data_IF_268826982945
#
_entry.id   IF_268826982945
#
_cell.length_a   1.000
_cell.length_b   1.000
_cell.length_c   1.000
_cell.angle_alpha   90.00
_cell.angle_beta   90.00
_cell.angle_gamma   90.00
#
_symmetry.space_group_name_H-M   'P 1'
#
loop_
_entity.id
_entity.type
_entity.pdbx_description
1 polymer ?
#
# COMPACT_ATOMS: atom_id res chain seq x y z
N UNK A 1 20.52 -15.84 6.68
CA UNK A 1 19.95 -15.25 6.78
C UNK A 1 19.18 -14.77 5.34
N UNK A 2 18.28 -15.04 4.79
CA UNK A 2 17.64 -14.17 3.96
C UNK A 2 16.31 -13.34 4.65
N UNK A 3 15.92 -12.14 4.20
CA UNK A 3 14.59 -11.27 5.24
C UNK A 3 13.52 -12.06 5.26
N UNK A 4 13.20 -12.94 4.96
CA UNK A 4 12.27 -14.01 5.46
C UNK A 4 12.95 -14.59 6.97
N UNK A 5 13.42 -15.79 6.94
CA UNK A 5 14.44 -16.04 7.89
C UNK A 5 14.76 -15.18 9.11
N UNK A 6 15.22 -14.16 8.58
CA UNK A 6 15.39 -12.87 9.50
C UNK A 6 14.35 -12.57 10.25
N UNK A 7 13.62 -12.02 9.49
CA UNK A 7 12.11 -12.06 10.60
C UNK A 7 11.19 -12.78 11.71
N UNK A 8 11.10 -13.85 10.56
CA UNK A 8 10.42 -15.31 11.17
C UNK A 8 11.84 -15.49 12.54
N UNK A 9 12.94 -15.63 12.31
CA UNK A 9 13.80 -15.49 13.61
C UNK A 9 13.64 -14.68 14.85
N UNK A 10 13.55 -13.27 14.19
CA UNK A 10 13.25 -12.38 15.24
C UNK A 10 11.76 -12.25 15.90
N UNK A 11 10.64 -12.75 15.38
CA UNK A 11 9.37 -13.00 15.95
C UNK A 11 9.20 -13.90 16.65
N UNK A 12 10.03 -15.25 16.80
CA UNK A 12 10.62 -16.05 17.51
C UNK A 12 10.96 -15.98 18.52
N UNK A 13 11.31 -14.45 18.90
CA UNK A 13 12.57 -14.32 20.13
C UNK A 13 13.67 -14.89 20.14
N UNK A 14 14.12 -15.15 18.73
CA UNK A 14 15.54 -15.72 18.75
C UNK A 14 16.62 -14.57 18.10
N UNK A 15 17.81 -15.30 18.01
CA UNK A 15 18.89 -14.24 17.54
C UNK A 15 19.24 -14.07 15.95
N UNK A 16 18.69 -13.52 15.65
CA UNK A 16 19.06 -13.15 13.94
C UNK A 16 20.49 -12.81 13.68
N UNK A 17 20.37 -12.57 12.10
CA UNK A 17 22.13 -12.58 11.88
C UNK A 17 22.58 -10.98 11.98
N UNK A 18 21.23 -10.03 11.91
CA UNK A 18 21.26 -8.50 11.73
C UNK A 18 19.30 -8.05 12.35
N UNK A 19 19.78 -6.86 12.52
CA UNK A 19 18.23 -6.57 13.02
C UNK A 19 17.38 -6.78 11.96
N UNK A 20 16.46 -7.01 11.93
CA UNK A 20 15.24 -6.88 10.53
C UNK A 20 14.95 -5.58 10.28
N UNK A 21 14.97 -5.50 9.07
CA UNK A 21 14.46 -3.95 8.84
C UNK A 21 12.84 -3.71 7.19
N UNK A 22 11.97 -3.27 7.38
CA UNK A 22 10.93 -3.29 6.61
C UNK A 22 10.75 -1.42 6.79
N UNK A 23 9.29 -1.32 5.83
CA UNK A 23 9.07 -0.43 5.68
C UNK A 23 7.16 -0.72 5.55
N UNK A 24 6.56 0.23 6.13
CA UNK A 24 5.48 0.13 6.01
C UNK A 24 4.64 0.44 4.63
N UNK A 25 5.15 2.14 4.26
CA UNK A 25 5.05 2.73 2.82
C UNK A 25 6.42 3.70 2.74
N UNK A 26 6.52 3.55 1.03
CA UNK A 26 7.58 3.97 0.74
C UNK A 26 6.70 5.04 -0.35
N UNK A 27 6.55 6.00 -0.50
CA UNK A 27 6.20 7.23 -1.06
C UNK A 27 7.01 6.71 -2.68
N UNK A 28 5.60 7.23 -3.67
CA UNK A 28 6.24 6.85 -4.97
C UNK A 28 7.27 8.28 -5.52
N UNK A 29 7.15 9.14 -5.14
CA UNK A 29 8.38 10.41 -5.28
C UNK A 29 9.43 9.78 -4.37
N UNK A 30 9.61 9.03 -3.14
CA UNK A 30 11.18 8.97 -3.29
C UNK A 30 11.83 7.92 -3.67
N UNK A 31 11.11 6.45 -3.86
CA UNK A 31 11.36 5.63 -5.19
C UNK A 31 12.02 6.36 -6.60
N UNK A 32 10.88 7.06 -7.07
CA UNK A 32 11.68 7.91 -8.20
C UNK A 32 13.03 9.00 -8.49
N UNK A 33 13.02 9.84 -6.90
CA UNK A 33 14.36 10.22 -6.78
C UNK A 33 15.75 9.11 -6.19
N UNK A 34 15.88 8.28 -5.43
CA UNK A 34 16.76 7.72 -5.50
C UNK A 34 16.62 6.49 -6.76
N UNK A 35 16.10 5.76 -7.53
CA UNK A 35 16.23 5.07 -8.58
C UNK A 35 15.64 5.38 -10.00
N UNK A 36 14.68 6.44 -9.59
CA UNK A 36 13.72 6.45 -11.21
C UNK A 36 12.91 5.76 -11.11
N UNK A 37 12.69 5.19 -12.31
CA UNK A 37 11.15 4.86 -12.91
C UNK A 37 11.55 3.27 -12.35
N UNK A 38 11.25 2.54 -11.59
CA UNK A 38 11.22 0.71 -10.87
C UNK A 38 10.14 0.82 -10.28
N UNK A 39 10.26 -0.61 -10.04
CA UNK A 39 9.25 -1.23 -9.10
C UNK A 39 9.43 -1.30 -7.51
N UNK A 40 8.06 -1.08 -6.86
CA UNK A 40 8.59 -1.15 -5.55
C UNK A 40 9.20 -2.20 -4.99
N UNK A 41 9.09 -3.29 -5.51
CA UNK A 41 9.44 -4.48 -5.75
C UNK A 41 11.26 -4.75 -5.71
N UNK A 42 11.74 -3.86 -7.17
CA UNK A 42 12.90 -3.93 -7.18
C UNK A 42 13.14 -3.14 -6.56
N UNK A 43 12.62 -1.62 -5.84
CA UNK A 43 13.06 -0.95 -4.94
C UNK A 43 13.37 -1.36 -3.35
N UNK A 44 12.70 -2.39 -2.76
CA UNK A 44 12.94 -3.26 -1.63
C UNK A 44 13.73 -4.29 -1.19
N UNK A 45 14.52 -5.30 -3.27
CA UNK A 45 15.30 -6.05 -3.14
C UNK A 45 16.64 -4.86 -3.18
N UNK A 46 16.32 -3.25 -3.75
CA UNK A 46 17.96 -2.72 -3.51
C UNK A 46 18.06 -2.29 -2.81
N UNK A 47 17.64 -2.08 -1.99
CA UNK A 47 17.52 -1.19 -0.46
C UNK A 47 18.13 -2.51 1.00
N UNK A 48 17.42 -3.70 0.42
CA UNK A 48 18.17 -4.50 0.56
C UNK A 48 17.02 -4.58 2.14
N UNK A 49 15.91 -4.62 2.11
CA UNK A 49 14.91 -4.94 3.06
C UNK A 49 14.30 -6.35 3.45
N UNK A 50 14.03 -6.31 4.36
CA UNK A 50 13.68 -7.92 5.15
C UNK A 50 12.09 -8.28 3.94
N UNK A 51 11.40 -7.33 4.19
CA UNK A 51 9.81 -7.41 4.00
C UNK A 51 9.15 -6.69 3.19
N UNK A 52 8.39 -6.81 2.50
CA UNK A 52 7.65 -6.11 1.68
C UNK A 52 6.23 -5.76 1.70
N UNK A 53 5.71 -4.41 2.40
CA UNK A 53 4.29 -4.08 2.52
C UNK A 53 3.51 -4.15 0.79
N UNK A 54 2.56 -5.27 1.16
CA UNK A 54 1.31 -4.86 0.03
C UNK A 54 -0.01 -4.64 0.48
N UNK A 55 -0.27 -3.82 0.32
CA UNK A 55 -1.96 -3.52 0.40
C UNK A 55 -3.23 -4.24 -0.40
N UNK A 56 -4.22 -4.01 0.26
CA UNK A 56 -4.82 -5.00 -0.63
C UNK A 56 -5.42 -4.34 -2.13
N UNK A 57 -5.68 -4.37 -2.85
CA UNK A 57 -6.01 -4.08 -5.06
C UNK A 57 -7.47 -2.97 -4.16
N UNK A 58 -7.02 -1.79 -4.32
CA UNK A 58 -8.83 -0.96 -4.47
C UNK A 58 -8.50 -0.36 -5.80
N UNK A 59 -10.11 -0.45 -6.46
CA UNK A 59 -10.65 0.22 -7.51
C UNK A 59 -10.58 2.02 -7.06
N UNK A 60 -9.94 2.70 -8.24
CA UNK A 60 -9.85 4.53 -7.89
C UNK A 60 -10.44 4.50 -9.12
N UNK A 61 -11.56 5.76 -8.99
CA UNK A 61 -12.06 5.83 -10.33
C UNK A 61 -11.75 7.54 -9.97
N UNK A 62 -11.02 7.87 -11.41
CA UNK A 62 -11.09 9.41 -11.70
C UNK A 62 -11.30 10.01 -11.92
N UNK A 63 -11.47 11.08 -10.91
CA UNK A 63 -12.90 12.27 -11.01
C UNK A 63 -12.24 13.61 -12.26
N UNK A 64 -10.85 13.48 -12.23
CA UNK A 64 -9.84 14.73 -12.36
C UNK A 64 -8.34 14.62 -12.85
N UNK A 65 -7.61 15.38 -13.29
CA UNK A 65 -6.53 15.43 -12.86
C UNK A 65 -5.07 15.09 -11.44
N UNK A 66 -6.48 15.36 -10.42
CA UNK A 66 -5.61 15.76 -9.27
C UNK A 66 -7.14 15.26 -8.26
N UNK A 67 -8.06 14.94 -8.93
CA UNK A 67 -9.04 14.13 -7.76
C UNK A 67 -9.37 12.46 -8.18
N UNK A 68 -9.17 11.21 -7.30
CA UNK A 68 -9.69 10.62 -7.36
C UNK A 68 -10.68 10.18 -6.37
N UNK A 69 -11.62 8.82 -6.38
CA UNK A 69 -12.53 8.32 -5.73
C UNK A 69 -12.27 6.81 -5.20
N UNK A 70 -12.17 6.81 -4.33
CA UNK A 70 -12.07 5.00 -3.96
C UNK A 70 -13.30 4.20 -3.72
N UNK A 71 -13.03 3.31 -3.83
CA UNK A 71 -14.36 1.79 -3.58
C UNK A 71 -14.96 2.44 -1.84
N UNK A 72 -14.14 3.22 -0.98
CA UNK A 72 -15.45 3.10 0.22
C UNK A 72 -15.79 4.69 -0.18
N UNK A 73 -15.95 5.18 -1.40
CA UNK A 73 -16.56 6.55 -1.66
C UNK A 73 -15.59 7.50 -1.01
N UNK A 74 -14.45 7.79 -0.42
CA UNK A 74 -13.48 8.33 0.39
C UNK A 74 -12.97 9.14 -1.26
N UNK A 75 -12.79 10.55 -1.23
CA UNK A 75 -12.17 11.21 -2.28
C UNK A 75 -11.05 11.87 -1.68
N UNK A 76 -9.90 11.40 -2.88
CA UNK A 76 -8.67 12.20 -2.50
C UNK A 76 -8.18 13.16 -3.30
N UNK A 77 -7.52 13.61 -2.98
CA UNK A 77 -6.70 14.90 -3.77
C UNK A 77 -5.19 14.98 -3.79
N UNK A 78 -4.74 14.62 -5.19
CA UNK A 78 -3.84 14.45 -5.24
C UNK A 78 -2.46 16.08 -5.49
N UNK A 79 -1.45 16.17 -4.66
CA UNK A 79 -1.29 17.42 -3.54
C UNK A 79 -0.07 17.61 -4.80
N UNK A 80 0.98 18.34 -5.36
CA UNK A 80 1.91 18.44 -6.51
C UNK A 80 3.17 17.92 -5.86
N UNK A 81 3.13 17.34 -4.98
CA UNK A 81 4.17 16.05 -4.53
C UNK A 81 3.62 14.84 -4.97
N UNK A 82 2.80 14.65 -5.77
CA UNK A 82 2.04 13.05 -6.09
C UNK A 82 1.83 12.12 -5.03
N UNK A 83 1.23 13.07 -4.02
CA UNK A 83 0.67 12.36 -2.99
C UNK A 83 -0.79 12.55 -2.59
N UNK A 84 -1.51 11.73 -2.77
CA UNK A 84 -3.06 11.53 -2.42
C UNK A 84 -3.49 11.89 -0.88
N UNK A 85 -4.18 12.82 -0.59
CA UNK A 85 -4.80 12.97 0.71
C UNK A 85 -6.63 12.85 0.60
N UNK A 86 -7.15 12.51 1.92
CA UNK A 86 -8.23 12.65 1.75
C UNK A 86 -9.08 13.73 1.74
N UNK A 87 -10.06 14.36 0.80
CA UNK A 87 -10.56 15.65 0.95
C UNK A 87 -11.94 15.50 1.12
N UNK A 88 -12.66 14.17 0.75
CA UNK A 88 -14.07 14.30 1.29
C UNK A 88 -14.24 12.60 1.84
N UNK A 89 -15.48 12.51 1.66
CA UNK A 89 -16.06 11.11 2.07
C UNK A 89 -17.00 10.79 2.36
N UNK A 90 -17.67 9.88 2.49
CA UNK A 90 -19.39 9.03 1.64
C UNK A 90 -20.33 9.48 2.77
N UNK A 91 -19.81 9.58 3.97
CA UNK A 91 -20.49 9.98 5.63
C UNK A 91 -20.42 11.81 5.52
N UNK A 92 -21.46 12.46 5.47
CA UNK A 92 -21.52 13.64 6.01
C UNK A 92 -22.05 14.09 7.38
N UNK A 93 -23.47 13.28 7.27
CA UNK A 93 -24.34 13.15 8.78
C UNK A 93 -24.29 11.96 8.86
N UNK A 94 -24.77 11.14 10.44
CA UNK A 94 -25.10 10.12 10.81
C UNK A 94 -26.25 9.66 10.02
N UNK A 95 -27.06 10.19 9.51
CA UNK A 95 -28.08 9.30 8.57
C UNK A 95 -27.68 8.72 7.45
N UNK A 96 -26.45 9.08 6.97
CA UNK A 96 -25.50 8.53 5.35
C UNK A 96 -25.64 7.19 5.63
N UNK A 97 -24.86 6.63 7.35
CA UNK A 97 -24.58 5.49 7.96
C UNK A 97 -25.75 4.50 7.45
N UNK A 98 -26.97 5.00 7.30
CA UNK A 98 -28.52 4.10 6.88
C UNK A 98 -28.04 3.13 5.77
N UNK A 99 -27.75 4.13 4.58
CA UNK A 99 -27.77 3.52 3.09
C UNK A 99 -25.87 3.69 2.65
N UNK A 100 -25.34 3.45 3.68
CA UNK A 100 -23.78 2.91 3.20
C UNK A 100 -23.61 1.81 3.29
N UNK A 101 -23.11 1.52 2.25
CA UNK A 101 -22.62 -0.11 2.19
C UNK A 101 -20.88 0.38 1.88
N UNK A 102 -20.15 -0.80 2.55
CA UNK A 102 -18.93 -0.71 2.72
C UNK A 102 -18.75 -1.92 1.07
N UNK A 103 -17.51 -1.41 0.56
CA UNK A 103 -17.22 -2.59 -0.65
C UNK A 103 -16.66 -3.99 0.28
N UNK A 104 -16.86 -4.57 -0.76
CA UNK A 104 -16.87 -6.03 -0.41
C UNK A 104 -15.12 -6.40 -0.08
N UNK A 105 -14.57 -7.07 1.01
CA UNK A 105 -13.65 -7.41 1.36
C UNK A 105 -13.28 -8.48 0.62
N UNK A 106 -14.39 -9.46 0.22
CA UNK A 106 -13.82 -10.89 -0.45
C UNK A 106 -13.45 -10.46 -1.95
N UNK A 107 -14.23 -9.59 -2.63
CA UNK A 107 -14.18 -9.23 -3.44
C UNK A 107 -12.76 -9.74 -4.49
N UNK A 108 -12.52 -10.28 -5.85
CA UNK A 108 -11.57 -11.24 -6.39
C UNK A 108 -10.26 -11.17 -6.20
N UNK A 109 -10.27 -9.46 -6.86
CA UNK A 109 -9.37 -8.70 -7.53
C UNK A 109 -8.75 -7.96 -6.07
N UNK A 110 -8.96 -8.10 -4.40
CA UNK A 110 -8.16 -7.49 -3.42
C UNK A 110 -6.68 -7.60 -3.23
N UNK A 111 -6.48 -9.08 -3.64
CA UNK A 111 -5.20 -9.65 -3.20
C UNK A 111 -4.79 -9.96 -4.46
N UNK A 112 -5.00 -9.87 -5.57
CA UNK A 112 -4.41 -9.75 -6.75
C UNK A 112 -2.54 -9.44 -6.59
N UNK A 113 -2.18 -8.31 -6.28
CA UNK A 113 -0.95 -7.42 -5.82
C UNK A 113 0.04 -8.03 -5.29
N UNK A 114 -0.64 -9.13 -3.97
CA UNK A 114 -0.38 -9.39 -2.86
C UNK A 114 -0.14 -11.21 -3.44
N UNK A 115 -0.90 -11.60 -4.63
CA UNK A 115 -0.54 -12.82 -5.38
C UNK A 115 0.59 -13.04 -6.02
N UNK A 116 0.67 -11.44 -6.79
CA UNK A 116 1.87 -11.23 -7.85
C UNK A 116 2.89 -11.36 -7.52
N UNK A 117 3.18 -10.67 -6.29
CA UNK A 117 4.46 -10.88 -5.70
C UNK A 117 5.08 -12.08 -4.56
N UNK A 118 4.11 -12.95 -4.48
CA UNK A 118 4.39 -14.05 -3.61
C UNK A 118 5.11 -14.87 -5.00
N UNK A 119 4.81 -14.22 -6.28
CA UNK A 119 5.02 -15.36 -7.56
C UNK A 119 6.30 -15.31 -7.61
N UNK A 120 6.99 -14.20 -7.69
CA UNK A 120 8.15 -13.13 -7.73
C UNK A 120 9.68 -14.26 -7.23
#
# INVERSE_FOLDING_TARGET
MNGYERIMTALKRQEPDAIPVWELIVNRPVIEALYGNISYEDFVEKEGLDGITIFEDQQLTKLSDTQLKDEWGIMWTIEPNGIPYPSGGPIKTESDLDKYVPPDPDADHRLNSLKNAVKR
#
